data_IF_416572684461
#
_entry.id   IF_416572684461
#
_cell.length_a   1.000
_cell.length_b   1.000
_cell.length_c   1.000
_cell.angle_alpha   90.00
_cell.angle_beta   90.00
_cell.angle_gamma   90.00
#
_symmetry.space_group_name_H-M   'P 1'
#
loop_
_entity.id
_entity.type
_entity.pdbx_description
1 polymer ?
#
# COMPACT_ATOMS: atom_id res chain seq x y z
N UNK A 1 10.97 27.64 -6.23
CA UNK A 1 10.98 27.37 -7.48
C UNK A 1 11.16 27.80 -8.71
N UNK A 2 11.68 28.23 -9.32
CA UNK A 2 12.31 29.14 -11.00
C UNK A 2 12.29 28.18 -11.91
N UNK A 3 12.10 28.83 -13.12
CA UNK A 3 12.69 27.90 -13.99
C UNK A 3 14.26 27.96 -14.40
N UNK A 4 14.25 26.83 -14.69
CA UNK A 4 15.75 26.22 -15.06
C UNK A 4 16.33 25.58 -13.05
N UNK A 5 15.41 25.44 -12.23
CA UNK A 5 15.99 24.62 -11.01
C UNK A 5 15.55 23.14 -11.35
N UNK A 6 16.87 22.57 -10.72
CA UNK A 6 16.76 21.03 -10.81
C UNK A 6 16.62 20.38 -9.39
N UNK A 7 15.53 19.67 -9.63
CA UNK A 7 15.44 18.86 -8.16
C UNK A 7 15.52 17.17 -8.37
N UNK A 8 16.19 17.13 -7.34
CA UNK A 8 16.76 16.07 -7.45
C UNK A 8 16.31 15.09 -5.86
N UNK A 9 16.32 14.03 -5.67
CA UNK A 9 16.45 12.85 -4.60
C UNK A 9 17.28 11.97 -4.80
N UNK A 10 17.86 11.99 -3.65
CA UNK A 10 19.42 11.50 -3.10
C UNK A 10 18.95 9.92 -2.62
N UNK A 11 19.97 9.45 -1.95
CA UNK A 11 19.76 7.93 -1.40
C UNK A 11 18.49 8.40 -0.34
N UNK A 12 17.50 6.96 -0.45
CA UNK A 12 17.19 6.91 0.36
C UNK A 12 17.18 6.14 2.01
N UNK A 13 17.01 7.24 2.59
CA UNK A 13 17.48 7.24 4.71
C UNK A 13 16.34 6.58 5.44
N UNK A 14 14.75 7.07 4.63
CA UNK A 14 13.71 6.20 5.47
C UNK A 14 12.58 5.81 4.56
N UNK A 15 11.56 5.36 5.03
CA UNK A 15 10.54 4.67 3.94
C UNK A 15 10.52 4.15 2.80
N UNK A 16 9.79 4.34 2.23
CA UNK A 16 9.87 3.49 0.55
C UNK A 16 9.28 4.50 -0.60
N UNK A 17 8.15 5.21 -0.24
CA UNK A 17 7.04 5.85 -1.34
C UNK A 17 7.63 7.52 -0.59
N UNK A 18 7.61 8.11 -1.80
CA UNK A 18 7.47 9.85 -1.66
C UNK A 18 6.30 10.48 -2.41
N UNK A 19 6.28 11.39 -2.59
CA UNK A 19 5.61 12.05 -3.45
C UNK A 19 5.99 13.62 -3.50
N UNK A 20 5.59 14.14 -4.85
CA UNK A 20 6.05 15.24 -5.55
C UNK A 20 4.75 16.02 -6.22
N UNK A 21 4.14 16.89 -5.59
CA UNK A 21 2.80 18.00 -5.99
C UNK A 21 3.67 19.28 -6.28
N UNK A 22 3.03 19.46 -7.26
CA UNK A 22 2.79 21.05 -7.92
C UNK A 22 1.65 21.61 -8.12
N UNK A 23 1.58 23.24 -7.44
CA UNK A 23 0.49 23.66 -8.26
C UNK A 23 -0.06 23.68 -9.06
N UNK A 24 -1.71 22.77 -9.07
CA UNK A 24 -2.37 22.83 -9.96
C UNK A 24 -2.29 21.53 -10.51
N UNK A 25 -1.34 20.88 -9.98
CA UNK A 25 -1.50 19.32 -10.79
C UNK A 25 -0.47 19.15 -12.36
N UNK A 26 -0.28 17.90 -12.37
CA UNK A 26 0.22 17.19 -13.73
C UNK A 26 -0.90 16.87 -14.58
N UNK A 27 -0.60 17.65 -16.01
CA UNK A 27 -1.79 17.78 -16.97
C UNK A 27 -1.17 16.58 -18.08
N UNK A 28 -1.36 15.68 -17.60
CA UNK A 28 -1.27 14.61 -18.03
C UNK A 28 -2.92 13.92 -18.79
N UNK A 29 -2.84 12.86 -19.30
CA UNK A 29 -4.18 12.22 -19.89
C UNK A 29 -5.05 12.02 -18.25
N UNK A 30 -6.22 11.67 -19.05
CA UNK A 30 -7.63 11.37 -18.20
C UNK A 30 -7.95 9.80 -18.64
N UNK A 31 -7.87 9.01 -17.83
CA UNK A 31 -8.38 7.35 -18.68
C UNK A 31 -9.35 7.35 -17.28
N UNK A 32 -10.59 6.59 -17.99
CA UNK A 32 -11.79 6.86 -16.60
C UNK A 32 -11.73 7.97 -15.41
N UNK A 33 -11.69 9.00 -16.16
CA UNK A 33 -11.63 9.75 -15.06
C UNK A 33 -10.54 10.68 -14.17
N UNK A 34 -9.47 9.80 -14.02
CA UNK A 34 -8.40 9.83 -13.46
C UNK A 34 -7.05 9.75 -14.48
N UNK A 35 -6.25 9.90 -13.30
CA UNK A 35 -4.66 10.30 -13.76
C UNK A 35 -3.55 9.48 -12.88
N UNK A 36 -4.00 7.94 -12.27
CA UNK A 36 -2.92 7.32 -11.86
C UNK A 36 -2.50 6.03 -12.74
N UNK A 37 -1.76 5.94 -13.12
CA UNK A 37 -1.40 4.71 -14.01
C UNK A 37 -1.51 3.28 -13.44
N UNK A 38 -1.94 2.59 -14.21
CA UNK A 38 -2.62 1.00 -14.04
C UNK A 38 -1.91 0.27 -15.66
N UNK A 39 -1.47 -0.23 -15.62
CA UNK A 39 -0.81 -1.10 -16.50
C UNK A 39 -1.82 -1.77 -17.82
N UNK A 40 -2.58 -2.38 -17.14
CA UNK A 40 -3.54 -2.56 -18.05
C UNK A 40 -4.83 -2.04 -18.53
N UNK A 41 -4.46 -0.64 -18.50
CA UNK A 41 -5.57 0.77 -19.14
C UNK A 41 -4.63 1.89 -19.59
N UNK A 42 -3.34 2.29 -18.76
CA UNK A 42 -2.90 2.77 -19.41
C UNK A 42 -1.80 3.03 -20.25
N UNK A 43 -1.37 3.66 -21.13
CA UNK A 43 -0.27 3.46 -21.98
C UNK A 43 1.34 3.49 -21.41
N UNK A 44 1.45 4.10 -20.31
CA UNK A 44 2.40 4.09 -19.71
C UNK A 44 2.34 3.52 -18.00
N UNK A 45 3.40 3.15 -17.86
CA UNK A 45 3.59 2.37 -16.83
C UNK A 45 4.76 3.30 -15.39
N UNK A 46 5.16 3.98 -15.51
CA UNK A 46 6.15 4.64 -15.21
C UNK A 46 6.21 6.14 -16.34
N UNK A 47 6.86 7.36 -15.44
CA UNK A 47 7.46 8.39 -16.11
C UNK A 47 9.12 7.88 -16.41
N UNK A 48 9.72 8.16 -17.43
CA UNK A 48 10.89 7.85 -18.06
C UNK A 48 11.97 9.13 -18.67
N UNK A 49 12.86 8.60 -18.06
CA UNK A 49 14.26 9.96 -18.78
C UNK A 49 13.30 10.94 -19.63
N UNK A 50 13.39 11.90 -19.91
CA UNK A 50 13.23 12.81 -21.12
C UNK A 50 12.02 13.18 -21.14
N UNK A 51 11.05 12.43 -20.50
CA UNK A 51 9.55 13.00 -20.48
C UNK A 51 9.29 14.48 -19.95
N UNK A 52 8.62 15.42 -20.65
CA UNK A 52 8.22 16.38 -20.51
C UNK A 52 6.79 15.99 -20.08
N UNK A 53 5.93 16.40 -18.88
CA UNK A 53 4.89 16.72 -18.16
C UNK A 53 4.49 17.75 -18.31
N UNK A 54 2.84 18.19 -18.78
CA UNK A 54 2.62 19.24 -18.96
C UNK A 54 1.76 20.02 -17.38
N UNK A 55 2.12 21.00 -17.71
CA UNK A 55 1.27 21.74 -16.34
C UNK A 55 1.05 23.23 -16.31
N UNK A 56 -0.25 23.26 -15.43
CA UNK A 56 -0.76 25.11 -15.49
C UNK A 56 0.53 25.99 -14.82
N UNK A 57 0.88 26.76 -15.41
CA UNK A 57 1.95 27.92 -15.32
C UNK A 57 0.96 28.75 -14.23
N UNK A 58 1.48 29.02 -12.78
CA UNK A 58 1.00 30.04 -11.67
C UNK A 58 2.04 30.89 -11.78
N UNK A 59 1.21 32.42 -12.27
CA UNK A 59 1.97 33.33 -12.13
C UNK A 59 2.23 34.37 -10.90
N UNK A 60 1.22 34.11 -9.84
CA UNK A 60 1.15 34.66 -8.59
C UNK A 60 1.00 33.26 -7.72
N UNK A 61 1.77 33.19 -6.57
CA UNK A 61 1.56 32.11 -5.68
C UNK A 61 2.16 32.97 -4.08
N UNK A 62 1.23 32.98 -3.16
CA UNK A 62 1.62 33.17 -1.62
C UNK A 62 1.35 31.69 -1.24
N UNK A 63 2.71 31.44 -0.44
CA UNK A 63 2.38 30.18 0.07
C UNK A 63 1.76 29.97 1.19
N UNK A 64 0.77 29.29 1.33
CA UNK A 64 -0.34 29.21 2.77
C UNK A 64 1.12 28.46 3.48
N UNK A 65 2.18 28.57 4.01
CA UNK A 65 3.21 27.54 4.56
C UNK A 65 1.96 27.47 6.08
N UNK A 66 1.20 26.06 6.06
CA UNK A 66 0.81 25.13 6.87
C UNK A 66 1.79 24.74 7.55
N UNK A 67 1.76 24.68 8.97
CA UNK A 67 2.95 23.45 9.70
C UNK A 67 2.72 22.84 9.84
N UNK A 68 2.47 21.61 8.77
CA UNK A 68 2.34 20.14 8.52
C UNK A 68 3.58 19.69 9.33
N UNK A 69 2.92 18.92 10.33
CA UNK A 69 4.50 17.72 10.77
C UNK A 69 4.34 16.90 10.12
N UNK A 70 4.86 16.09 9.49
CA UNK A 70 5.47 15.28 8.54
C UNK A 70 5.12 14.00 9.32
N UNK A 71 3.91 12.84 9.06
CA UNK A 71 3.45 11.91 9.51
C UNK A 71 4.91 10.75 9.33
N UNK A 72 5.18 10.67 10.05
CA UNK A 72 5.94 9.41 10.10
C UNK A 72 6.30 7.90 10.13
N UNK A 73 5.11 7.52 9.30
CA UNK A 73 4.34 6.44 8.92
C UNK A 73 5.43 5.24 8.77
N UNK A 74 6.64 5.72 8.44
CA UNK A 74 7.81 4.75 7.71
C UNK A 74 8.47 4.22 9.51
N UNK A 75 8.13 4.67 10.99
CA UNK A 75 8.75 4.20 11.76
C UNK A 75 7.75 3.72 12.44
N UNK A 76 6.04 3.54 12.17
CA UNK A 76 5.52 2.49 12.83
C UNK A 76 5.45 1.63 11.97
N UNK A 77 5.40 0.31 12.65
CA UNK A 77 5.27 -0.83 12.40
C UNK A 77 3.79 -2.05 12.71
N UNK A 78 3.00 -1.06 13.77
CA UNK A 78 1.77 -1.90 14.29
C UNK A 78 0.84 -1.37 13.14
N UNK A 79 0.45 -2.58 12.56
CA UNK A 79 -0.90 -2.46 11.41
C UNK A 79 -2.57 -2.85 12.21
N UNK A 80 -3.25 -1.34 12.46
CA UNK A 80 -4.47 -1.69 12.97
C UNK A 80 -5.82 -2.47 11.69
N UNK A 81 -6.24 -3.68 12.24
CA UNK A 81 -7.09 -4.21 11.77
C UNK A 81 -8.41 -4.46 12.13
N UNK A 82 -9.38 -4.74 11.20
CA UNK A 82 -10.80 -5.28 11.50
C UNK A 82 -10.65 -6.57 11.56
N UNK A 83 -11.58 -7.81 11.87
CA UNK A 83 -12.14 -8.82 11.59
C UNK A 83 -12.74 -8.99 10.27
N UNK A 84 -12.10 -9.74 9.47
CA UNK A 84 -12.79 -10.10 7.64
C UNK A 84 -13.82 -10.68 7.87
N UNK A 85 -14.66 -11.17 6.92
CA UNK A 85 -15.16 -11.95 7.04
C UNK A 85 -15.53 -13.10 7.04
N UNK A 86 -14.12 -14.22 7.03
CA UNK A 86 -13.73 -15.35 6.83
C UNK A 86 -13.00 -15.14 8.16
N UNK A 87 -12.79 -14.26 8.94
CA UNK A 87 -12.42 -14.51 10.59
C UNK A 87 -12.26 -15.10 11.10
N UNK A 88 -13.63 -15.85 11.48
CA UNK A 88 -13.92 -17.11 11.52
C UNK A 88 -13.05 -18.53 11.51
N UNK A 89 -12.94 -18.63 10.13
CA UNK A 89 -12.00 -19.86 10.09
C UNK A 89 -11.03 -20.21 10.73
N UNK A 90 -10.35 -18.95 11.17
CA UNK A 90 -8.85 -18.81 12.01
C UNK A 90 -9.04 -20.17 13.11
N UNK A 91 -7.95 -20.64 13.35
CA UNK A 91 -7.75 -21.59 14.74
C UNK A 91 -7.12 -20.96 15.70
N UNK A 92 -7.07 -21.13 16.82
CA UNK A 92 -6.39 -20.64 18.05
C UNK A 92 -4.98 -19.86 18.08
N UNK A 93 -4.61 -21.27 17.65
CA UNK A 93 -3.03 -20.97 17.34
C UNK A 93 -2.77 -19.95 16.06
N UNK A 94 -3.21 -19.69 15.24
CA UNK A 94 -3.50 -19.05 14.02
C UNK A 94 -3.25 -17.68 14.36
N UNK A 95 -4.41 -17.39 15.56
CA UNK A 95 -4.72 -16.31 15.98
C UNK A 95 -3.71 -15.34 17.08
N UNK A 96 -3.37 -16.52 17.76
CA UNK A 96 -2.09 -17.01 18.74
C UNK A 96 -1.14 -16.17 17.53
N UNK A 97 -0.84 -16.72 16.78
CA UNK A 97 0.76 -16.10 15.73
C UNK A 97 0.24 -14.86 15.23
N UNK A 98 -0.97 -14.49 15.08
CA UNK A 98 -1.36 -13.67 14.37
C UNK A 98 -0.75 -11.92 15.22
N UNK A 99 -1.10 -12.02 16.67
CA UNK A 99 -1.40 -11.08 17.14
C UNK A 99 -0.42 -10.77 18.42
N UNK A 100 0.26 -11.79 18.50
CA UNK A 100 1.32 -12.35 19.73
C UNK A 100 3.00 -11.59 19.14
N UNK A 101 3.30 -11.78 17.78
CA UNK A 101 4.62 -12.04 17.32
C UNK A 101 4.33 -10.95 15.82
N UNK A 102 5.71 -10.03 15.54
CA UNK A 102 6.00 -9.49 14.28
C UNK A 102 5.86 -10.65 13.02
N UNK A 103 5.76 -9.87 11.69
CA UNK A 103 5.96 -10.62 10.44
C UNK A 103 6.83 -9.85 9.36
N UNK A 104 7.82 -10.13 8.42
CA UNK A 104 8.61 -9.69 8.04
C UNK A 104 7.94 -9.28 6.85
N UNK A 105 8.01 -7.96 6.10
CA UNK A 105 7.93 -7.83 4.84
C UNK A 105 8.74 -8.67 3.53
N UNK A 106 8.17 -9.48 2.89
CA UNK A 106 9.04 -10.38 2.10
C UNK A 106 8.71 -9.63 1.07
N UNK A 107 10.19 -10.06 -0.18
CA UNK A 107 10.38 -9.57 -1.26
C UNK A 107 9.51 -9.58 -2.04
N UNK A 108 8.62 -10.22 -2.64
CA UNK A 108 7.49 -9.99 -2.89
C UNK A 108 6.61 -8.94 -2.69
N UNK A 109 6.80 -7.95 -2.79
CA UNK A 109 5.72 -6.59 -2.49
C UNK A 109 6.12 -5.92 -4.09
N UNK A 110 4.96 -5.36 -4.23
CA UNK A 110 4.45 -4.62 -4.96
C UNK A 110 3.03 -3.44 -4.98
N UNK A 111 3.03 -2.91 -5.61
CA UNK A 111 1.76 -2.08 -5.83
C UNK A 111 0.38 -2.45 -5.76
N UNK A 112 0.30 -3.98 -6.28
CA UNK A 112 -0.94 -4.94 -6.32
C UNK A 112 -1.35 -5.15 -4.51
N UNK A 113 -0.08 -5.97 -3.76
CA UNK A 113 -0.01 -6.87 -3.05
C UNK A 113 1.23 -6.61 -2.33
N UNK A 114 1.32 -6.75 -0.98
CA UNK A 114 2.44 -7.28 -0.16
C UNK A 114 2.28 -8.85 0.30
N UNK A 115 3.31 -9.59 0.38
CA UNK A 115 3.37 -10.55 0.93
C UNK A 115 4.52 -10.76 2.41
N UNK A 116 3.67 -11.64 3.11
CA UNK A 116 4.66 -11.89 4.51
C UNK A 116 5.77 -12.89 4.45
N UNK A 117 6.84 -12.76 4.94
CA UNK A 117 7.62 -14.16 5.31
C UNK A 117 7.37 -15.24 5.85
N UNK A 118 6.52 -15.14 7.25
CA UNK A 118 6.21 -15.71 7.93
C UNK A 118 4.64 -16.55 7.39
N UNK A 119 4.78 -18.10 7.62
CA UNK A 119 3.53 -18.78 7.46
C UNK A 119 2.81 -18.91 8.99
N UNK A 120 1.11 -18.68 8.29
CA UNK A 120 0.51 -19.34 9.35
C UNK A 120 0.28 -20.75 9.12
N UNK A 121 -0.45 -21.85 10.52
CA UNK A 121 -0.26 -23.42 9.76
C UNK A 121 -1.29 -23.58 8.58
N UNK A 122 -0.89 -24.01 7.83
CA UNK A 122 -1.41 -24.79 6.45
C UNK A 122 -2.69 -25.16 6.53
N UNK A 123 -3.94 -24.42 6.14
CA UNK A 123 -5.38 -25.15 6.19
C UNK A 123 -6.10 -24.71 5.25
N UNK A 124 -6.80 -25.65 4.45
CA UNK A 124 -7.57 -25.36 2.96
C UNK A 124 -8.88 -25.02 3.32
N UNK A 125 -9.44 -23.95 2.62
CA UNK A 125 -10.68 -23.23 3.03
C UNK A 125 -11.55 -23.33 1.62
N UNK A 126 -12.02 -23.82 1.32
CA UNK A 126 -12.57 -23.92 -0.30
C UNK A 126 -13.95 -22.72 0.03
N UNK A 127 -13.15 -21.49 -0.43
CA UNK A 127 -14.01 -20.50 -0.95
C UNK A 127 -14.64 -20.66 -2.32
N UNK A 128 -15.90 -19.64 -2.86
CA UNK A 128 -16.17 -19.18 -4.18
C UNK A 128 -15.42 -17.40 -3.76
N UNK A 129 -15.52 -17.38 -5.35
CA UNK A 129 -14.71 -16.12 -5.27
C UNK A 129 -15.27 -14.98 -4.89
N UNK A 130 -14.82 -13.95 -4.43
CA UNK A 130 -15.89 -12.73 -3.49
C UNK A 130 -14.93 -11.67 -3.68
N UNK A 131 -15.58 -10.34 -3.50
CA UNK A 131 -15.12 -9.32 -3.29
C UNK A 131 -14.16 -8.78 -2.89
N UNK A 132 -12.75 -8.11 -3.29
CA UNK A 132 -11.81 -7.63 -1.89
C UNK A 132 -11.62 -5.88 -2.38
N UNK A 133 -10.88 -5.74 -1.19
CA UNK A 133 -10.35 -4.07 -1.14
C UNK A 133 -8.99 -4.18 -0.96
N UNK A 134 -8.33 -3.07 -1.42
CA UNK A 134 -7.12 -2.88 -0.70
C UNK A 134 -7.53 -2.55 1.04
N UNK A 135 -6.44 -2.78 1.32
CA UNK A 135 -6.51 -3.53 2.79
C UNK A 135 -6.89 -4.92 3.07
N UNK A 136 -7.21 -5.42 2.67
CA UNK A 136 -7.56 -6.76 2.48
C UNK A 136 -7.02 -8.34 3.12
N UNK A 137 -6.69 -8.79 4.27
CA UNK A 137 -5.75 -9.29 4.66
C UNK A 137 -6.35 -11.27 4.00
N UNK A 138 -5.51 -11.62 3.49
CA UNK A 138 -5.44 -13.24 2.34
C UNK A 138 -4.76 -14.28 3.15
N UNK A 139 -5.59 -15.32 3.37
CA UNK A 139 -4.64 -16.53 4.40
C UNK A 139 -4.64 -17.32 2.97
N UNK A 140 -3.80 -18.08 2.22
CA UNK A 140 -3.56 -19.34 1.11
C UNK A 140 -3.59 -20.51 2.05
N UNK A 141 -4.09 -21.35 0.89
CA UNK A 141 -3.90 -22.98 2.18
C UNK A 141 -2.76 -23.52 1.88
N UNK A 142 -1.48 -22.48 1.66
CA UNK A 142 -0.44 -23.07 1.99
C UNK A 142 -0.16 -21.93 3.45
N UNK A 143 -0.98 -21.64 3.88
CA UNK A 143 -0.68 -20.06 5.20
C UNK A 143 0.07 -19.57 4.57
N UNK A 144 0.52 -18.73 4.05
CA UNK A 144 0.98 -17.62 3.44
C UNK A 144 -0.01 -16.29 3.45
N UNK A 145 0.64 -15.37 4.17
CA UNK A 145 -0.33 -14.07 4.12
C UNK A 145 -0.46 -13.29 3.49
N UNK A 146 -0.88 -12.63 2.46
CA UNK A 146 -1.29 -11.69 1.19
C UNK A 146 -2.08 -10.42 2.02
N UNK A 147 -1.65 -9.56 1.80
CA UNK A 147 -2.54 -7.70 2.47
C UNK A 147 -2.19 -7.21 0.63
N UNK A 148 -3.70 -7.22 0.34
CA UNK A 148 -3.79 -6.14 -0.99
C UNK A 148 -3.81 -5.08 -1.11
N UNK A 149 -2.98 -4.25 -2.05
CA UNK A 149 -3.02 -2.46 -1.94
C UNK A 149 -3.73 -2.11 -3.06
N UNK A 150 -3.58 -0.62 -3.60
CA UNK A 150 -4.43 0.06 -4.86
C UNK A 150 -4.19 -0.59 -5.61
N UNK A 151 -3.74 -1.20 -6.29
CA UNK A 151 -3.80 -2.08 -7.65
C UNK A 151 -3.92 -3.22 -7.39
N UNK A 152 -4.23 -3.94 -6.00
CA UNK A 152 -4.64 -5.43 -5.99
C UNK A 152 -5.86 -5.88 -6.97
N UNK A 153 -6.45 -6.63 -6.61
CA UNK A 153 -7.48 -7.61 -7.40
C UNK A 153 -8.71 -7.28 -6.96
N UNK A 154 -9.81 -7.22 -7.66
CA UNK A 154 -11.13 -6.34 -7.16
C UNK A 154 -11.88 -7.86 -6.72
N UNK A 155 -11.17 -8.45 -6.80
CA UNK A 155 -12.30 -10.48 -6.19
C UNK A 155 -11.02 -11.56 -6.30
N UNK A 156 -10.65 -12.74 -5.16
CA UNK A 156 -10.15 -13.26 -5.06
C UNK A 156 -11.05 -14.23 -4.39
N UNK A 157 -10.00 -15.70 -4.87
CA UNK A 157 -10.29 -16.70 -3.92
C UNK A 157 -10.12 -17.43 -2.51
N UNK A 158 -9.07 -16.80 -1.75
CA UNK A 158 -8.81 -16.91 -0.66
C UNK A 158 -9.61 -15.96 0.67
N UNK A 159 -9.40 -16.94 2.02
CA UNK A 159 -10.42 -16.24 2.73
C UNK A 159 -9.79 -15.26 3.24
N UNK A 160 -10.41 -13.93 3.42
CA UNK A 160 -10.76 -12.26 4.07
C UNK A 160 -10.47 -12.19 5.12
N UNK A 161 -9.21 -12.61 5.84
CA UNK A 161 -9.74 -13.09 7.42
C UNK A 161 -9.02 -11.45 8.06
N UNK A 162 -8.74 -10.46 7.66
CA UNK A 162 -8.64 -9.35 8.29
C UNK A 162 -8.60 -8.03 6.86
N UNK A 163 -9.19 -6.92 7.47
CA UNK A 163 -9.02 -5.89 6.55
C UNK A 163 -8.13 -4.70 7.59
N UNK A 164 -7.40 -4.33 7.21
CA UNK A 164 -6.42 -2.94 7.04
C UNK A 164 -7.40 -1.88 7.25
N UNK A 165 -7.11 -1.03 8.06
CA UNK A 165 -7.16 0.51 8.21
C UNK A 165 -6.43 1.30 7.50
N UNK A 166 -7.59 2.29 6.87
CA UNK A 166 -6.69 3.41 5.64
C UNK A 166 -5.08 4.12 5.90
N UNK A 167 -5.48 3.78 7.46
CA UNK A 167 -3.76 4.71 8.31
C UNK A 167 -3.25 3.22 8.22
N UNK A 168 -3.39 2.12 8.41
CA UNK A 168 -2.19 1.18 8.33
C UNK A 168 -2.04 0.73 6.58
N UNK A 169 -2.57 1.10 5.82
CA UNK A 169 -2.32 0.41 4.24
C UNK A 169 -1.61 1.53 4.52
N UNK A 170 -1.56 2.84 4.76
CA UNK A 170 -0.48 4.06 4.30
C UNK A 170 0.99 3.78 5.24
N UNK A 171 0.66 3.14 6.62
CA UNK A 171 2.19 2.64 7.26
C UNK A 171 2.74 1.65 6.35
N UNK A 172 1.90 0.72 5.70
CA UNK A 172 2.37 -0.51 5.31
C UNK A 172 3.07 -0.54 3.63
N UNK A 173 2.36 1.11 3.05
CA UNK A 173 3.23 1.80 2.08
C UNK A 173 4.16 2.37 1.86
N UNK A 174 4.96 2.21 3.34
CA UNK A 174 6.61 2.84 3.82
C UNK A 174 7.04 1.91 4.19
N UNK A 175 6.83 0.51 4.09
CA UNK A 175 7.69 -0.78 4.26
C UNK A 175 8.19 -1.13 3.19
N UNK A 176 9.61 -1.77 3.16
CA UNK A 176 10.28 -2.45 2.16
C UNK A 176 11.23 -3.65 3.23
N UNK A 177 11.16 -4.30 1.96
CA UNK A 177 11.52 -6.04 2.34
C UNK A 177 12.49 -5.96 3.53
N UNK A 178 12.14 -6.98 4.76
CA UNK A 178 12.69 -7.26 6.01
C UNK A 178 12.21 -6.46 7.08
N UNK A 179 11.33 -5.24 6.44
CA UNK A 179 10.78 -4.78 7.53
C UNK A 179 9.69 -5.47 8.26
N UNK A 180 9.68 -5.13 9.94
CA UNK A 180 8.68 -5.74 10.36
C UNK A 180 7.59 -4.84 10.67
N UNK A 181 6.31 -5.47 10.83
CA UNK A 181 5.23 -5.51 10.74
C UNK A 181 3.99 -6.45 11.88
N UNK A 182 3.26 -5.88 12.84
CA UNK A 182 2.61 -6.06 13.92
C UNK A 182 1.00 -5.84 13.67
N UNK A 183 0.06 -7.04 13.88
CA UNK A 183 -1.54 -6.62 13.88
C UNK A 183 -2.00 -6.68 14.88
N UNK A 184 -2.73 -5.65 14.75
CA UNK A 184 -3.52 -5.25 16.12
C UNK A 184 -4.77 -5.01 16.32
N UNK A 185 -5.27 -6.07 16.39
CA UNK A 185 -7.16 -6.22 16.06
C UNK A 185 -7.89 -4.68 16.86
N UNK A 186 -8.90 -4.52 16.05
CA UNK A 186 -9.62 -3.39 16.59
C UNK A 186 -10.95 -3.78 16.79
N UNK A 187 -11.96 -3.26 18.12
CA UNK A 187 -12.54 -3.67 18.68
C UNK A 187 -14.10 -3.71 17.75
#
# INVERSE_FOLDING_TARGET
IEAGDVLAFEKLKHGLRTYLAIKGGFQTDKVLNSRSLYTPITTLDRIKPGMELSYMPVAEFDPKITHIKPAQFWKKHQLKVYPGPEFHVLEDQQLERLFSKPFSIAKENNRMAYQLEEYLSPKSHPMLTSATLPGTVQLTPAGKIIILMRDGQTTGGYPRIMQLTQKSINILAQKKYGDKVEFTLLP
#
